data_IF_521689222825
#
_entry.id   IF_521689222825
#
_cell.length_a   1.000
_cell.length_b   1.000
_cell.length_c   1.000
_cell.angle_alpha   90.00
_cell.angle_beta   90.00
_cell.angle_gamma   90.00
#
_symmetry.space_group_name_H-M   'P 1'
#
loop_
_entity.id
_entity.type
_entity.pdbx_description
1 polymer ?
#
# COMPACT_ATOMS: atom_id res chain seq x y z
N UNK A 1 3.40 8.12 -15.24
CA UNK A 1 3.27 8.05 -14.40
C UNK A 1 4.93 7.23 -14.22
N UNK A 2 5.31 7.65 -13.18
CA UNK A 2 6.75 7.30 -12.82
C UNK A 2 6.60 6.26 -11.48
N UNK A 3 7.30 5.05 -12.08
CA UNK A 3 7.08 4.06 -10.69
C UNK A 3 8.02 4.09 -9.66
N UNK A 4 9.13 4.36 -9.88
CA UNK A 4 10.81 4.79 -8.93
C UNK A 4 11.75 5.77 -9.32
N UNK A 5 11.52 6.55 -8.54
CA UNK A 5 12.42 7.70 -9.60
C UNK A 5 14.41 7.60 -8.61
N UNK A 6 14.00 6.81 -7.65
CA UNK A 6 15.39 6.66 -7.17
C UNK A 6 16.30 5.81 -8.23
N UNK A 7 16.36 5.38 -9.25
CA UNK A 7 16.89 4.65 -10.00
C UNK A 7 16.66 5.15 -11.03
N UNK A 8 15.90 6.16 -11.55
CA UNK A 8 16.01 6.27 -12.60
C UNK A 8 17.22 7.48 -13.67
N UNK A 9 17.22 7.61 -14.81
CA UNK A 9 18.11 8.70 -15.21
C UNK A 9 17.55 9.26 -16.19
N UNK A 10 16.72 10.73 -15.77
CA UNK A 10 15.95 10.98 -17.02
C UNK A 10 17.35 12.23 -17.74
N UNK A 11 17.72 12.03 -19.60
CA UNK A 11 18.84 13.00 -19.77
C UNK A 11 19.65 13.21 -19.34
N UNK A 12 20.42 12.13 -18.74
CA UNK A 12 22.03 12.49 -18.37
C UNK A 12 21.68 12.40 -16.51
N UNK A 13 20.60 13.17 -16.19
CA UNK A 13 20.70 13.30 -14.75
C UNK A 13 19.67 12.43 -13.98
N UNK A 14 20.25 11.99 -12.61
CA UNK A 14 19.54 10.84 -11.94
C UNK A 14 18.53 11.69 -10.70
N UNK A 15 17.67 10.93 -10.65
CA UNK A 15 16.82 11.40 -9.23
C UNK A 15 16.20 12.53 -9.54
N UNK A 16 16.14 13.16 -10.97
CA UNK A 16 15.42 14.73 -11.37
C UNK A 16 13.99 14.79 -10.78
N UNK A 17 13.14 13.49 -10.86
CA UNK A 17 11.81 13.09 -10.36
C UNK A 17 11.71 13.32 -8.97
N UNK A 18 12.46 13.48 -8.39
CA UNK A 18 12.47 13.58 -6.55
C UNK A 18 13.17 14.49 -5.97
N UNK A 19 13.17 15.61 -6.71
CA UNK A 19 13.87 17.00 -6.02
C UNK A 19 12.85 18.02 -5.91
N UNK A 20 11.28 17.85 -6.55
CA UNK A 20 10.29 18.32 -6.24
C UNK A 20 10.30 19.87 -7.70
N UNK A 21 10.90 19.80 -8.82
CA UNK A 21 11.59 20.85 -9.93
C UNK A 21 10.48 20.26 -10.75
N UNK A 22 9.99 18.46 -11.25
CA UNK A 22 9.38 18.25 -12.53
C UNK A 22 7.76 17.42 -11.48
N UNK A 23 8.08 16.47 -10.29
CA UNK A 23 6.94 15.93 -9.59
C UNK A 23 6.96 16.30 -8.51
N UNK A 24 5.87 16.49 -7.86
CA UNK A 24 5.71 16.35 -6.18
C UNK A 24 6.39 15.14 -5.89
N UNK A 25 5.48 13.87 -6.54
CA UNK A 25 5.55 12.52 -6.22
C UNK A 25 5.77 11.76 -7.72
N UNK A 26 5.60 9.78 -6.88
CA UNK A 26 5.29 9.24 -7.58
C UNK A 26 4.52 7.73 -7.26
N UNK A 27 3.76 7.03 -8.16
CA UNK A 27 2.96 5.77 -7.79
C UNK A 27 3.96 4.79 -7.31
N UNK A 28 3.96 4.72 -5.88
CA UNK A 28 4.71 4.00 -5.44
C UNK A 28 4.29 2.03 -5.55
N UNK A 29 4.93 1.71 -6.35
CA UNK A 29 5.04 0.51 -7.39
C UNK A 29 5.66 -0.61 -6.32
N UNK A 30 7.04 0.04 -5.94
CA UNK A 30 8.07 -0.80 -5.16
C UNK A 30 7.66 -1.30 -3.37
N UNK A 31 6.76 -0.43 -2.95
CA UNK A 31 6.03 -1.01 -1.85
C UNK A 31 4.99 -1.40 -2.25
N UNK A 32 3.81 -1.22 -3.25
CA UNK A 32 3.04 -2.01 -3.96
C UNK A 32 3.18 -3.53 -3.62
N UNK A 33 5.01 -4.01 -4.88
CA UNK A 33 4.96 -4.91 -4.86
C UNK A 33 5.39 -5.74 -3.17
N UNK A 34 6.18 -5.01 -2.15
CA UNK A 34 6.52 -5.14 -1.02
C UNK A 34 4.96 -5.44 -0.60
N UNK A 35 4.28 -4.94 -0.05
CA UNK A 35 2.85 -5.36 0.33
C UNK A 35 2.66 -6.69 -0.03
N UNK A 36 2.16 -6.62 -1.32
CA UNK A 36 1.80 -7.96 -1.69
C UNK A 36 2.51 -9.37 -1.25
N UNK A 37 3.64 -9.14 -1.93
CA UNK A 37 4.53 -10.09 -1.55
C UNK A 37 4.75 -10.73 0.27
N UNK A 38 4.67 -9.98 1.13
CA UNK A 38 4.86 -9.53 1.82
C UNK A 38 3.40 -10.67 2.56
N UNK A 39 2.40 -10.16 2.53
CA UNK A 39 0.99 -10.75 2.85
C UNK A 39 0.80 -11.78 2.43
N UNK A 40 0.94 -12.31 1.04
CA UNK A 40 0.49 -13.36 0.15
C UNK A 40 2.15 -14.67 0.64
N UNK A 41 3.05 -14.16 1.50
CA UNK A 41 4.20 -14.88 2.14
C UNK A 41 5.10 -15.19 1.37
N UNK A 42 5.43 -14.60 0.11
CA UNK A 42 6.16 -14.58 -1.09
C UNK A 42 7.31 -13.97 -0.61
N UNK A 43 7.74 -13.27 0.48
CA UNK A 43 8.94 -12.35 1.01
C UNK A 43 8.89 -12.52 2.56
N UNK A 44 9.67 -12.25 3.44
CA UNK A 44 10.14 -12.34 4.93
C UNK A 44 9.77 -10.97 5.37
N UNK A 45 9.79 -10.38 6.19
CA UNK A 45 9.03 -9.17 7.25
C UNK A 45 10.60 -8.06 6.70
N UNK A 46 11.61 -9.33 7.15
CA UNK A 46 13.27 -8.73 7.22
C UNK A 46 13.59 -7.82 6.02
N UNK A 47 12.82 -8.84 4.37
CA UNK A 47 12.93 -7.86 3.06
C UNK A 47 12.06 -6.89 2.82
N UNK A 48 11.04 -6.94 3.26
CA UNK A 48 9.93 -5.80 3.83
C UNK A 48 11.01 -4.65 4.50
N UNK A 49 11.05 -4.53 5.45
CA UNK A 49 11.65 -3.83 6.21
C UNK A 49 13.07 -2.95 5.34
N UNK A 50 13.58 -4.04 5.01
CA UNK A 50 15.04 -3.21 4.01
C UNK A 50 14.26 -2.36 3.08
N UNK A 51 12.95 -2.86 1.95
CA UNK A 51 12.84 -1.64 0.75
C UNK A 51 12.62 -0.74 1.54
N UNK A 52 12.03 -0.47 2.99
CA UNK A 52 11.27 0.76 3.72
C UNK A 52 12.86 1.50 3.85
N UNK A 53 13.38 0.79 4.62
CA UNK A 53 14.95 1.78 4.88
C UNK A 53 15.70 2.14 3.93
N UNK A 54 15.23 1.69 2.64
CA UNK A 54 15.91 1.54 1.38
C UNK A 54 15.09 2.84 0.79
N UNK A 55 14.06 3.06 0.81
CA UNK A 55 13.22 4.62 0.21
C UNK A 55 13.64 5.70 1.38
N UNK A 56 14.10 5.29 2.55
CA UNK A 56 14.21 6.39 3.32
C UNK A 56 16.00 6.66 3.47
N UNK A 57 17.10 5.89 2.46
CA UNK A 57 17.99 6.63 2.28
C UNK A 57 18.26 6.88 0.77
N UNK A 58 17.37 7.34 0.30
CA UNK A 58 16.94 7.70 -1.35
C UNK A 58 15.97 8.44 -1.78
N UNK A 59 15.17 8.41 -1.25
CA UNK A 59 14.01 9.71 -1.48
C UNK A 59 14.41 10.87 -0.38
N UNK A 60 14.27 11.94 -0.25
CA UNK A 60 13.91 13.45 0.54
C UNK A 60 13.04 12.84 1.25
N UNK A 61 12.86 13.36 2.59
CA UNK A 61 11.45 13.23 3.37
C UNK A 61 10.22 13.60 2.72
N UNK A 62 9.96 14.86 2.29
CA UNK A 62 8.96 15.78 1.70
C UNK A 62 8.55 14.64 0.14
N UNK A 63 9.41 14.23 -0.58
CA UNK A 63 8.88 13.44 -1.42
C UNK A 63 8.31 11.69 -1.01
N UNK A 64 8.85 11.43 0.38
CA UNK A 64 8.54 10.37 0.65
C UNK A 64 7.59 10.21 1.25
N UNK A 65 6.87 11.20 2.11
CA UNK A 65 5.82 11.83 2.75
C UNK A 65 4.21 11.84 1.76
N UNK A 66 5.06 12.04 0.47
CA UNK A 66 4.43 12.24 -0.91
C UNK A 66 3.79 11.28 -1.87
N UNK A 67 4.58 10.07 -1.23
CA UNK A 67 4.29 9.08 -2.08
C UNK A 67 3.44 8.16 -2.24
N UNK A 68 2.11 7.77 -3.44
CA UNK A 68 1.18 7.48 -3.53
C UNK A 68 1.37 6.11 -3.57
N UNK A 69 1.06 5.64 -1.88
CA UNK A 69 1.49 3.98 -1.63
C UNK A 69 -0.16 3.42 -2.11
N UNK A 70 -0.02 2.06 -2.48
CA UNK A 70 -1.52 1.41 -3.39
C UNK A 70 -1.15 0.17 -3.52
N UNK A 71 -2.23 -0.51 -3.59
CA UNK A 71 -2.39 -2.24 -4.08
C UNK A 71 -2.92 -2.58 -5.06
N UNK A 72 -3.94 -1.74 -5.23
CA UNK A 72 -4.81 -1.41 -6.85
C UNK A 72 -4.54 -0.31 -7.19
N UNK A 73 -4.60 -0.60 -8.88
CA UNK A 73 -4.98 0.15 -9.84
C UNK A 73 -5.35 0.06 -11.34
N UNK A 74 -5.31 0.67 -12.30
CA UNK A 74 -6.45 0.75 -13.25
C UNK A 74 -5.02 -0.30 -14.65
N UNK A 75 -3.70 -0.45 -14.04
CA UNK A 75 -2.99 -1.10 -14.91
C UNK A 75 -2.68 -2.07 -14.38
N UNK A 76 -3.20 -2.54 -13.26
CA UNK A 76 -2.61 -3.98 -12.44
C UNK A 76 -3.85 -4.78 -12.46
N UNK A 77 -4.10 -6.22 -12.74
CA UNK A 77 -5.23 -7.29 -11.78
C UNK A 77 -5.36 -6.30 -10.85
N UNK A 78 -6.48 -6.71 -9.94
CA UNK A 78 -6.99 -6.41 -9.24
C UNK A 78 -6.86 -6.83 -7.69
N UNK A 79 -6.87 -6.49 -6.29
CA UNK A 79 -5.85 -6.83 -5.25
C UNK A 79 -6.55 -8.09 -5.06
N UNK A 80 -7.69 -7.97 -4.77
CA UNK A 80 -8.56 -9.32 -4.57
C UNK A 80 -8.20 -10.43 -5.11
N UNK A 81 -8.02 -10.03 -6.56
CA UNK A 81 -7.56 -11.36 -7.53
C UNK A 81 -6.43 -11.99 -7.29
N UNK A 82 -5.15 -10.99 -6.86
CA UNK A 82 -3.84 -11.18 -6.82
C UNK A 82 -3.38 -11.64 -5.46
N UNK A 83 -4.45 -11.17 -4.58
CA UNK A 83 -4.06 -11.90 -3.07
C UNK A 83 -5.12 -13.36 -3.01
N UNK A 84 -6.27 -13.61 -4.12
CA UNK A 84 -6.57 -14.97 -3.72
C UNK A 84 -5.64 -15.66 -4.64
N UNK A 85 -4.85 -14.83 -5.23
CA UNK A 85 -3.64 -16.13 -6.37
C UNK A 85 -4.12 -16.49 -7.32
N UNK A 86 -5.19 -15.39 -7.83
CA UNK A 86 -5.49 -15.25 -9.40
C UNK A 86 -5.63 -14.40 -9.90
N UNK A 87 -3.96 -14.23 -10.41
CA UNK A 87 -3.04 -13.42 -11.26
C UNK A 87 -3.84 -12.83 -12.85
N UNK A 88 -4.07 -14.32 -13.20
CA UNK A 88 -4.68 -14.67 -14.65
C UNK A 88 -4.05 -14.23 -15.72
N UNK A 89 -2.39 -13.99 -15.54
CA UNK A 89 -1.41 -13.71 -16.31
C UNK A 89 -1.21 -14.41 -17.79
N UNK A 90 -1.48 -16.23 -17.15
CA UNK A 90 -1.24 -16.75 -18.45
C UNK A 90 -2.77 -16.82 -19.58
N UNK A 91 -3.77 -16.75 -18.92
CA UNK A 91 -5.25 -16.10 -19.65
C UNK A 91 -5.22 -15.45 -21.15
N UNK A 92 -5.79 -15.79 -21.81
CA UNK A 92 -6.53 -14.91 -22.51
C UNK A 92 -7.63 -13.86 -22.19
N UNK A 93 -7.46 -12.78 -23.24
CA UNK A 93 -8.34 -11.68 -22.62
C UNK A 93 -9.58 -12.50 -22.42
N UNK A 94 -10.25 -13.06 -23.07
CA UNK A 94 -11.42 -13.72 -23.41
C UNK A 94 -12.20 -14.56 -22.35
N UNK A 95 -10.93 -15.38 -21.46
CA UNK A 95 -10.99 -15.92 -20.55
C UNK A 95 -11.06 -15.40 -19.17
N UNK A 96 -9.98 -14.24 -18.95
CA UNK A 96 -9.90 -13.52 -18.05
C UNK A 96 -11.41 -13.05 -17.63
N UNK A 97 -12.28 -12.48 -18.56
CA UNK A 97 -13.80 -11.67 -18.45
C UNK A 97 -14.52 -12.84 -17.25
N UNK A 98 -13.95 -14.18 -17.42
CA UNK A 98 -14.81 -15.35 -16.97
C UNK A 98 -14.34 -15.59 -15.30
N UNK A 99 -13.10 -15.33 -15.16
CA UNK A 99 -12.54 -15.50 -13.93
C UNK A 99 -13.20 -15.17 -12.57
N UNK A 100 -13.27 -16.01 -11.94
CA UNK A 100 -14.70 -15.74 -10.77
C UNK A 100 -13.79 -16.05 -9.36
N UNK A 101 -13.79 -15.84 -7.95
CA UNK A 101 -13.46 -16.55 -6.81
C UNK A 101 -14.31 -16.87 -6.23
N UNK A 102 -14.07 -18.44 -6.06
CA UNK A 102 -15.28 -18.78 -5.07
C UNK A 102 -15.03 -18.49 -4.15
N UNK A 103 -15.75 -18.86 -2.62
CA UNK A 103 -16.01 -17.97 -1.84
C UNK A 103 -15.09 -18.33 -0.51
N UNK A 104 -14.22 -19.35 -0.27
CA UNK A 104 -12.97 -19.58 0.23
C UNK A 104 -11.57 -18.59 -0.27
N UNK A 105 -11.35 -18.26 -1.83
CA UNK A 105 -10.63 -17.49 -1.88
C UNK A 105 -11.30 -16.12 -2.07
N UNK A 106 -11.97 -15.49 -2.18
CA UNK A 106 -12.80 -14.36 -1.72
C UNK A 106 -12.54 -14.34 -0.31
N UNK A 107 -12.96 -14.68 0.75
CA UNK A 107 -12.61 -14.97 2.12
C UNK A 107 -10.81 -14.57 2.38
N UNK A 108 -10.27 -15.68 1.92
CA UNK A 108 -8.81 -15.33 2.18
C UNK A 108 -8.25 -13.82 1.34
N UNK A 109 -8.84 -13.42 0.09
CA UNK A 109 -8.44 -12.10 -0.07
C UNK A 109 -8.89 -11.10 0.63
N UNK A 110 -10.48 -11.27 1.14
CA UNK A 110 -10.56 -10.27 2.33
C UNK A 110 -9.45 -10.23 3.59
N UNK A 111 -9.68 -10.94 3.79
CA UNK A 111 -8.08 -10.80 5.02
C UNK A 111 -6.90 -10.60 4.61
N UNK A 112 -6.61 -11.13 3.43
CA UNK A 112 -5.05 -10.27 3.01
C UNK A 112 -5.54 -8.91 2.29
N UNK A 113 -6.59 -8.43 1.99
CA UNK A 113 -6.50 -6.76 2.00
C UNK A 113 -6.92 -6.33 2.90
N UNK A 114 -7.10 -6.88 4.08
CA UNK A 114 -6.95 -6.23 5.62
C UNK A 114 -5.92 -5.52 5.80
N UNK A 115 -4.97 -6.58 5.92
CA UNK A 115 -3.45 -6.53 5.95
C UNK A 115 -2.72 -5.59 5.43
N UNK A 116 -3.23 -5.47 4.23
CA UNK A 116 -2.68 -4.45 3.14
C UNK A 116 -2.97 -2.75 4.06
N UNK A 117 -4.68 -2.45 3.87
CA UNK A 117 -5.08 -1.60 4.05
C UNK A 117 -4.26 -1.00 5.26
N UNK A 118 -3.71 -2.14 6.24
CA UNK A 118 -3.25 -1.56 7.59
C UNK A 118 -1.86 -1.71 7.61
N UNK A 119 -1.38 -1.94 6.67
CA UNK A 119 0.16 -1.22 5.94
C UNK A 119 0.06 -0.20 5.21
N UNK A 120 -0.83 0.15 4.18
CA UNK A 120 -0.84 1.25 3.85
C UNK A 120 -1.27 2.62 4.61
N UNK A 121 -2.03 2.40 5.91
CA UNK A 121 -2.57 3.11 6.56
C UNK A 121 -1.19 3.60 8.19
N UNK A 122 -0.27 2.32 7.59
CA UNK A 122 0.70 2.89 8.84
C UNK A 122 2.03 3.39 8.37
N UNK A 123 2.10 3.21 7.08
CA UNK A 123 3.71 3.49 6.05
C UNK A 123 3.31 5.08 6.30
N UNK A 124 4.82 5.99 5.74
CA UNK A 124 4.74 6.95 5.08
C UNK A 124 4.37 7.15 3.55
N UNK A 125 3.67 8.14 3.51
CA UNK A 125 2.84 8.61 2.13
C UNK A 125 1.58 8.52 2.19
N UNK A 126 1.09 8.83 1.26
CA UNK A 126 -0.44 8.68 0.65
C UNK A 126 -1.29 7.09 0.55
N UNK A 127 -1.66 6.90 1.85
CA UNK A 127 -2.81 5.54 1.35
C UNK A 127 -3.71 5.44 0.10
N UNK A 128 -3.76 5.07 -1.09
CA UNK A 128 -4.65 4.93 -1.74
C UNK A 128 -5.58 3.85 -2.23
N UNK A 129 -6.72 4.18 -2.32
CA UNK A 129 -7.27 3.40 -3.03
C UNK A 129 -7.76 3.34 -4.29
N UNK A 130 -7.62 1.94 -4.93
CA UNK A 130 -8.36 1.87 -6.51
C UNK A 130 -9.60 2.02 -6.26
N UNK A 131 -11.02 2.29 -6.91
CA UNK A 131 -12.47 2.30 -6.89
C UNK A 131 -12.67 0.91 -7.16
N UNK A 132 -13.31 0.53 -5.97
CA UNK A 132 -14.19 -0.92 -6.19
C UNK A 132 -13.55 -1.62 -5.18
N UNK A 133 -12.19 -1.96 -4.93
CA UNK A 133 -11.09 -2.91 -4.50
C UNK A 133 -11.96 -2.86 -2.35
N UNK A 134 -12.45 -1.20 -1.87
CA UNK A 134 -12.84 -1.48 -0.81
C UNK A 134 -14.01 -1.87 -0.72
N UNK A 135 -14.89 -2.58 -1.86
CA UNK A 135 -16.16 -3.04 -1.63
C UNK A 135 -15.96 -4.29 -2.39
N UNK A 136 -14.89 -4.76 -2.32
CA UNK A 136 -14.75 -6.54 -2.97
C UNK A 136 -14.80 -6.59 -4.55
N UNK A 137 -14.75 -5.01 -4.92
CA UNK A 137 -15.05 -5.49 -6.74
C UNK A 137 -13.54 -6.38 -7.16
N UNK A 138 -13.53 -7.60 -7.81
CA UNK A 138 -12.71 -8.54 -8.49
C UNK A 138 -12.46 -8.27 -10.16
N UNK A 139 -11.74 -8.57 -10.84
CA UNK A 139 -11.16 -8.22 -11.66
C UNK A 139 -9.84 -8.56 -12.42
N UNK A 140 -9.51 -9.32 -13.61
CA UNK A 140 -7.94 -9.48 -14.00
C UNK A 140 -7.29 -7.97 -14.97
N UNK A 141 -6.75 -8.34 -15.62
CA UNK A 141 -6.21 -7.54 -16.32
C UNK A 141 -7.21 -6.16 -17.32
N UNK A 142 -6.52 -5.17 -17.74
CA UNK A 142 -7.59 -4.44 -18.30
C UNK A 142 -8.07 -5.60 -19.91
N UNK A 143 -9.30 -5.36 -19.87
CA UNK A 143 -9.74 -3.78 -19.47
C UNK A 143 -10.74 -4.48 -18.07
N UNK A 144 -10.44 -5.85 -17.78
CA UNK A 144 -11.34 -6.70 -16.47
C UNK A 144 -11.39 -6.19 -14.98
N UNK A 145 -9.74 -5.54 -15.38
CA UNK A 145 -9.64 -4.76 -13.80
C UNK A 145 -10.85 -2.90 -13.61
N UNK A 146 -11.24 -2.68 -14.59
CA UNK A 146 -11.84 -1.32 -14.61
C UNK A 146 -13.58 -1.38 -14.89
N UNK A 147 -13.68 -2.70 -14.09
CA UNK A 147 -15.40 -3.29 -14.28
C UNK A 147 -15.78 -1.59 -13.61
N UNK A 148 -17.37 -1.76 -13.59
CA UNK A 148 -18.36 -0.71 -13.04
C UNK A 148 -18.54 -1.17 -11.62
N UNK A 149 -18.39 -0.19 -10.89
CA UNK A 149 -18.75 -0.03 -9.39
C UNK A 149 -19.96 -0.72 -9.05
N UNK A 150 -20.10 -1.73 -8.20
CA UNK A 150 -20.89 -2.53 -7.67
C UNK A 150 -22.39 -2.36 -6.90
N UNK A 151 -22.89 -1.46 -7.28
CA UNK A 151 -24.04 -0.48 -7.02
C UNK A 151 -25.02 -2.07 -6.37
N UNK A 152 -25.22 -1.42 -4.76
CA UNK A 152 -25.95 -2.18 -4.39
C UNK A 152 -25.81 -3.45 -3.92
N UNK A 153 -24.68 -4.11 -4.51
CA UNK A 153 -23.64 -5.27 -3.94
C UNK A 153 -22.37 -5.53 -3.20
N UNK A 154 -22.42 -4.12 -3.20
CA UNK A 154 -20.87 -3.50 -1.96
C UNK A 154 -20.83 -4.87 -0.80
N UNK A 155 -19.61 -5.19 -0.73
CA UNK A 155 -19.12 -5.78 0.85
C UNK A 155 -18.95 -4.60 1.93
N UNK A 156 -20.14 -4.84 2.24
CA UNK A 156 -20.71 -3.40 3.59
C UNK A 156 -19.20 -3.86 4.96
N UNK A 157 -19.14 -4.77 5.08
CA UNK A 157 -17.99 -4.99 6.19
C UNK A 157 -16.51 -4.71 5.81
N UNK A 158 -16.56 -5.25 4.31
CA UNK A 158 -15.00 -4.54 3.97
C UNK A 158 -15.18 -3.00 3.75
N UNK A 159 -16.15 -2.56 3.36
CA UNK A 159 -16.11 -1.17 2.79
C UNK A 159 -16.19 -0.18 4.16
N UNK A 160 -16.64 -0.78 5.37
CA UNK A 160 -16.55 -0.39 6.91
C UNK A 160 -15.44 -0.35 7.24
N UNK A 161 -14.62 -1.71 7.64
CA UNK A 161 -13.38 -1.16 7.75
C UNK A 161 -12.24 -0.63 7.13
N UNK A 162 -12.14 -0.25 5.65
CA UNK A 162 -11.40 0.36 4.67
C UNK A 162 -11.57 1.81 5.00
N UNK A 163 -12.88 2.55 5.25
CA UNK A 163 -13.38 3.27 5.91
C UNK A 163 -12.95 3.96 7.47
N UNK A 164 -12.74 3.23 7.87
CA UNK A 164 -12.78 3.36 9.48
C UNK A 164 -11.05 3.61 9.40
N UNK A 165 -10.21 2.56 8.62
CA UNK A 165 -8.29 2.64 9.01
C UNK A 165 -8.07 4.37 8.31
N UNK A 166 -8.91 4.58 7.48
CA UNK A 166 -8.69 5.69 6.08
C UNK A 166 -8.95 6.81 7.38
N UNK A 167 -9.86 6.79 7.80
CA UNK A 167 -10.84 7.86 8.96
C UNK A 167 -9.38 8.12 10.13
N UNK A 168 -9.08 6.83 10.57
CA UNK A 168 -8.24 6.94 11.81
C UNK A 168 -6.89 7.56 11.28
N UNK A 169 -6.23 7.14 10.17
CA UNK A 169 -5.37 7.57 9.32
C UNK A 169 -4.92 9.52 9.45
N UNK A 170 -6.38 9.50 8.73
CA UNK A 170 -6.93 10.87 8.66
C UNK A 170 -6.46 11.36 9.80
N UNK A 171 -7.21 11.58 10.80
CA UNK A 171 -7.71 11.89 12.53
C UNK A 171 -6.04 12.11 13.16
N UNK A 172 -5.31 11.12 12.78
CA UNK A 172 -3.86 10.57 13.40
C UNK A 172 -2.70 11.58 12.52
N UNK A 173 -2.18 12.59 13.50
CA UNK A 173 -1.25 13.38 12.89
C UNK A 173 -0.03 12.48 13.22
N UNK A 174 0.21 11.78 14.09
CA UNK A 174 1.32 10.41 14.26
C UNK A 174 1.19 9.58 12.91
N UNK A 175 0.35 8.86 12.19
CA UNK A 175 0.27 8.31 11.15
C UNK A 175 0.55 9.39 10.04
N UNK A 176 0.43 10.16 9.87
CA UNK A 176 0.32 11.26 8.95
C UNK A 176 1.45 11.50 8.98
N UNK A 177 1.91 12.40 9.57
CA UNK A 177 3.41 13.32 9.51
C UNK A 177 4.47 12.71 10.67
N UNK A 178 4.10 11.89 11.62
CA UNK A 178 4.99 11.42 12.62
C UNK A 178 6.49 10.57 11.42
N UNK A 179 7.51 10.54 12.67
CA UNK A 179 8.67 9.70 11.98
C UNK A 179 8.50 7.94 11.76
N UNK A 180 8.54 6.89 11.24
CA UNK A 180 8.11 6.04 10.62
C UNK A 180 9.63 4.83 10.94
N UNK A 181 9.50 4.19 12.51
CA UNK A 181 10.27 3.34 12.78
C UNK A 181 9.98 1.83 12.44
N UNK A 182 9.94 0.96 11.53
CA UNK A 182 9.75 -0.05 10.83
C UNK A 182 10.64 -1.67 11.97
N UNK A 183 9.86 -2.34 12.07
CA UNK A 183 11.08 -3.85 12.44
C UNK A 183 10.27 -4.66 12.27
N UNK A 184 11.31 -5.76 12.10
CA UNK A 184 10.50 -7.46 11.77
C UNK A 184 11.05 -8.25 12.86
N UNK A 185 10.41 -8.40 13.81
CA UNK A 185 10.36 -8.80 15.00
C UNK A 185 10.70 -10.81 14.96
N UNK A 186 10.12 -11.16 13.63
CA UNK A 186 10.13 -12.00 12.53
C UNK A 186 9.74 -12.15 11.58
N UNK A 187 10.16 -13.04 10.56
CA UNK A 187 9.58 -13.56 9.25
C UNK A 187 7.58 -12.96 9.03
N UNK A 188 7.34 -13.04 9.64
CA UNK A 188 5.93 -12.53 9.50
C UNK A 188 5.10 -11.79 10.06
N UNK A 189 5.87 -11.00 10.75
CA UNK A 189 5.02 -10.05 11.61
C UNK A 189 6.22 -8.27 11.16
N UNK A 190 5.20 -7.77 10.99
CA UNK A 190 6.23 -5.98 10.65
C UNK A 190 5.59 -5.67 11.91
N UNK A 191 6.38 -5.00 12.93
CA UNK A 191 5.96 -3.74 14.04
C UNK A 191 6.55 -2.20 13.36
N UNK A 192 5.67 -1.17 13.30
CA UNK A 192 5.50 0.06 12.90
C UNK A 192 5.60 0.55 13.54
N UNK A 193 6.56 1.99 14.26
CA UNK A 193 6.07 2.62 15.16
C UNK A 193 5.91 4.19 14.84
N UNK A 194 5.26 4.98 15.04
CA UNK A 194 4.85 6.38 14.46
C UNK A 194 5.03 7.28 15.33
N UNK A 195 5.90 8.29 15.55
CA UNK A 195 5.99 8.85 16.90
C UNK A 195 6.66 10.66 16.60
N UNK A 196 6.54 11.54 16.78
CA UNK A 196 6.98 12.93 16.65
C UNK A 196 8.52 12.48 17.34
N UNK A 197 9.54 13.67 16.80
CA UNK A 197 10.75 13.28 17.54
C UNK A 197 11.19 14.71 18.12
N UNK A 198 11.87 14.84 19.46
CA UNK A 198 12.09 16.74 19.68
C UNK A 198 11.17 17.66 19.27
N UNK A 199 9.30 17.53 20.00
CA UNK A 199 8.85 18.37 19.04
C UNK A 199 8.57 18.41 17.43
N UNK A 200 8.95 17.79 16.82
CA UNK A 200 8.60 18.03 15.46
C UNK A 200 8.51 16.86 14.91
N UNK A 201 7.57 16.75 13.53
CA UNK A 201 7.34 16.04 12.51
C UNK A 201 8.34 15.44 11.57
N UNK A 202 8.39 14.16 10.86
CA UNK A 202 9.30 14.17 9.90
C UNK A 202 9.41 15.27 9.10
N UNK A 203 9.04 16.03 8.77
CA UNK A 203 9.42 16.72 7.67
C UNK A 203 9.93 18.22 8.47
N UNK A 204 10.03 18.18 9.47
CA UNK A 204 10.58 19.11 10.26
C UNK A 204 9.82 20.56 10.99
N UNK A 205 8.39 20.23 10.75
CA UNK A 205 7.50 21.15 11.40
C UNK A 205 7.54 21.09 13.08
N UNK A 206 7.26 21.99 13.87
CA UNK A 206 6.86 21.83 15.35
C UNK A 206 5.31 21.16 15.17
N UNK A 207 5.53 20.21 16.45
CA UNK A 207 4.36 19.52 17.01
C UNK A 207 4.02 19.80 17.98
N UNK A 208 2.55 19.96 18.36
CA UNK A 208 2.69 19.69 19.94
C UNK A 208 2.16 18.42 20.29
N UNK A 209 2.49 17.71 19.28
CA UNK A 209 1.52 15.88 19.53
C UNK A 209 2.87 15.51 20.12
N UNK A 210 2.56 14.53 21.33
CA UNK A 210 3.31 13.61 22.23
C UNK A 210 2.69 12.00 22.00
N UNK A 211 3.29 11.31 22.28
CA UNK A 211 3.24 10.06 22.62
C UNK A 211 3.63 9.21 20.98
N UNK A 212 3.38 8.37 20.94
CA UNK A 212 3.72 6.91 19.82
C UNK A 212 2.45 6.03 19.68
N UNK A 213 2.15 5.68 18.19
CA UNK A 213 1.16 4.65 17.55
C UNK A 213 2.10 3.59 17.00
N UNK A 214 1.95 2.39 17.94
CA UNK A 214 2.37 1.59 17.48
C UNK A 214 1.76 0.31 16.42
N UNK A 215 1.66 -0.17 15.48
CA UNK A 215 0.79 -1.01 14.45
C UNK A 215 1.73 -2.35 14.38
N UNK A 216 1.26 -3.30 14.61
CA UNK A 216 1.65 -4.65 14.49
C UNK A 216 1.07 -5.24 13.53
N UNK A 217 1.74 -5.72 12.22
CA UNK A 217 0.77 -6.73 11.31
C UNK A 217 1.81 -7.93 11.40
N UNK A 218 0.72 -8.80 11.37
CA UNK A 218 0.91 -10.08 11.46
C UNK A 218 0.46 -11.19 10.00
N UNK A 219 0.88 -11.52 9.29
CA UNK A 219 0.41 -12.38 8.27
C UNK A 219 -0.18 -13.89 8.29
N UNK A 220 -0.09 -14.65 9.60
CA UNK A 220 -0.35 -15.66 9.82
C UNK A 220 -1.17 -15.59 10.48
N UNK A 221 -1.67 -14.40 11.44
CA UNK A 221 -3.16 -13.75 12.24
C UNK A 221 -4.21 -14.04 11.07
N UNK A 222 -4.71 -14.76 10.63
CA UNK A 222 -5.92 -15.55 10.61
C UNK A 222 -7.20 -14.97 9.57
#
# INVERSE_FOLDING_TARGET
VWEDASNKVAYGETRCYCTGDTLDSVMNYPVREAILNFVMGKTSASAFVRLIHHQEEVYPAQFRYALMNLVGSHDRCRALNILAGRECQELSKADQQHVHLNVEEYELAVRRYKLCIDLLCALPGCATVYYGDEVGLTGCHDPWNRRAYPWGREDKSLQKYVANKLRHRQESDLLRLGYCDIEAPDDDTLLITRRMKDGHDALGQESTVTGKEVIQVCRKLH
#
